data_IF_931759514042
#
_entry.id   IF_931759514042
#
_cell.length_a   1.000
_cell.length_b   1.000
_cell.length_c   1.000
_cell.angle_alpha   90.00
_cell.angle_beta   90.00
_cell.angle_gamma   90.00
#
_symmetry.space_group_name_H-M   'P 1'
#
loop_
_entity.id
_entity.type
_entity.pdbx_description
1 polymer ?
#
# COMPACT_ATOMS: atom_id res chain seq x y z
N UNK A 1 4.19 8.80 -14.63
CA UNK A 1 4.12 7.83 -12.83
C UNK A 1 4.29 8.57 -11.41
N UNK A 2 5.42 9.16 -11.69
CA UNK A 2 6.23 9.15 -10.48
C UNK A 2 5.66 10.29 -9.45
N UNK A 3 5.35 11.58 -10.36
CA UNK A 3 4.07 12.41 -9.44
C UNK A 3 3.14 11.89 -8.61
N UNK A 4 2.50 10.90 -9.12
CA UNK A 4 1.12 11.12 -8.27
C UNK A 4 1.57 9.83 -7.20
N UNK A 5 2.48 9.00 -7.26
CA UNK A 5 2.95 8.11 -6.08
C UNK A 5 2.83 8.64 -4.98
N UNK A 6 3.42 9.55 -4.71
CA UNK A 6 3.60 9.88 -3.18
C UNK A 6 1.71 10.85 -2.90
N UNK A 7 1.02 11.04 -3.52
CA UNK A 7 -0.08 11.10 -3.24
C UNK A 7 -1.16 10.06 -3.04
N UNK A 8 -0.92 8.91 -3.86
CA UNK A 8 -1.28 7.67 -3.50
C UNK A 8 -1.16 6.63 -2.53
N UNK A 9 0.60 7.00 -1.97
CA UNK A 9 0.74 6.48 -0.88
C UNK A 9 0.57 7.00 0.14
N UNK A 10 0.38 8.62 0.39
CA UNK A 10 -0.46 9.44 1.31
C UNK A 10 -1.82 8.59 1.74
N UNK A 11 -2.70 8.52 0.48
CA UNK A 11 -3.68 8.35 0.53
C UNK A 11 -4.13 6.71 1.13
N UNK A 12 -3.33 5.32 0.40
CA UNK A 12 -2.74 4.54 1.13
C UNK A 12 -2.49 4.65 2.91
N UNK A 13 -2.11 5.30 3.65
CA UNK A 13 -1.16 5.55 4.71
C UNK A 13 -2.70 5.93 5.84
N UNK A 14 -3.39 6.99 5.34
CA UNK A 14 -4.19 7.44 5.71
C UNK A 14 -5.81 6.46 5.59
N UNK A 15 -5.70 5.54 4.93
CA UNK A 15 -7.00 4.42 5.10
C UNK A 15 -6.49 3.41 5.74
N UNK A 16 -5.04 3.01 5.74
CA UNK A 16 -4.66 2.10 7.12
C UNK A 16 -4.83 2.70 8.40
N UNK A 17 -4.52 3.90 8.62
CA UNK A 17 -4.43 4.48 9.81
C UNK A 17 -5.92 5.01 10.47
N UNK A 18 -6.71 5.66 9.32
CA UNK A 18 -8.28 5.46 9.84
C UNK A 18 -8.97 3.64 9.90
N UNK A 19 -8.86 2.99 9.28
CA UNK A 19 -8.94 1.20 9.78
C UNK A 19 -8.87 1.30 11.29
N UNK A 20 -7.39 1.04 11.64
CA UNK A 20 -6.83 1.02 12.51
C UNK A 20 -7.23 1.93 13.82
N UNK A 21 -7.60 2.85 13.50
CA UNK A 21 -8.36 4.07 14.04
C UNK A 21 -10.11 3.17 14.86
N UNK A 22 -10.68 3.61 13.78
CA UNK A 22 -12.08 2.76 13.91
C UNK A 22 -12.22 1.68 15.04
N UNK A 23 -11.60 0.40 14.45
CA UNK A 23 -11.39 -0.75 15.22
C UNK A 23 -10.91 -0.38 17.33
N UNK A 24 -9.99 0.41 16.67
CA UNK A 24 -9.18 0.49 18.39
C UNK A 24 -10.36 0.42 19.71
N UNK A 25 -11.23 1.32 19.24
CA UNK A 25 -12.57 1.61 20.20
C UNK A 25 -13.28 -0.10 20.55
N UNK A 26 -12.96 -1.10 19.30
CA UNK A 26 -13.98 -1.77 19.19
C UNK A 26 -12.97 -3.25 20.11
N UNK A 27 -13.23 -3.90 20.85
CA UNK A 27 -12.91 -5.05 21.38
C UNK A 27 -13.16 -6.66 20.92
N UNK A 28 -13.76 -6.31 19.89
CA UNK A 28 -14.22 -7.37 18.92
C UNK A 28 -13.11 -8.26 18.38
N UNK A 29 -13.37 -9.74 17.83
CA UNK A 29 -12.46 -10.47 17.11
C UNK A 29 -12.02 -9.90 15.61
N UNK A 30 -13.39 -9.17 14.87
CA UNK A 30 -13.52 -8.78 14.09
C UNK A 30 -12.25 -7.20 13.93
N UNK A 31 -12.82 -6.22 15.11
CA UNK A 31 -11.48 -4.54 15.23
C UNK A 31 -10.37 -5.95 15.60
N UNK A 32 -9.70 -6.89 15.96
CA UNK A 32 -8.40 -7.49 16.23
C UNK A 32 -8.02 -7.95 14.44
N UNK A 33 -8.99 -8.06 14.10
CA UNK A 33 -8.55 -8.68 12.56
C UNK A 33 -8.02 -7.54 11.74
N UNK A 34 -9.27 -6.52 11.97
CA UNK A 34 -8.69 -5.52 10.97
C UNK A 34 -7.45 -4.47 11.55
N UNK A 35 -7.10 -4.57 12.69
CA UNK A 35 -5.62 -4.00 13.58
C UNK A 35 -4.68 -4.86 12.74
N UNK A 36 -4.48 -5.87 12.48
CA UNK A 36 -3.43 -6.85 12.78
C UNK A 36 -3.35 -7.06 11.13
N UNK A 37 -4.54 -6.93 10.18
CA UNK A 37 -4.50 -7.19 8.64
C UNK A 37 -3.56 -5.38 8.63
N UNK A 38 -4.18 -4.51 8.94
CA UNK A 38 -3.45 -3.05 8.81
C UNK A 38 -2.24 -3.15 8.85
N UNK A 39 -1.66 -3.79 10.68
CA UNK A 39 -0.24 -3.60 10.60
C UNK A 39 0.67 -4.02 9.57
N UNK A 40 -0.33 -5.51 9.19
CA UNK A 40 0.65 -6.39 8.42
C UNK A 40 0.51 -5.64 7.29
N UNK A 41 -0.22 -5.45 6.18
CA UNK A 41 0.21 -4.05 5.08
C UNK A 41 1.25 -2.96 5.76
N UNK A 42 0.86 -2.43 6.33
CA UNK A 42 1.54 -1.44 6.63
C UNK A 42 3.71 -1.77 6.57
N UNK A 43 3.80 -2.86 7.26
CA UNK A 43 4.92 -3.54 7.25
C UNK A 43 5.37 -4.43 5.95
N UNK A 44 4.42 -4.92 5.10
CA UNK A 44 4.94 -5.01 3.68
C UNK A 44 5.09 -3.84 2.81
N UNK A 45 4.34 -2.76 3.10
CA UNK A 45 4.77 -1.54 1.95
C UNK A 45 6.15 -1.24 2.39
N UNK A 46 6.94 -0.92 3.91
CA UNK A 46 7.64 -0.49 4.18
C UNK A 46 8.57 -1.25 3.80
N UNK A 47 8.47 -2.79 3.77
CA UNK A 47 9.16 -3.19 2.70
C UNK A 47 9.64 -3.39 1.38
N UNK A 48 8.61 -2.74 0.92
CA UNK A 48 8.74 -2.38 -0.46
C UNK A 48 9.29 -1.09 -0.99
N UNK A 49 9.63 -0.35 0.44
CA UNK A 49 10.38 0.91 0.49
C UNK A 49 9.78 2.23 -0.43
N UNK A 50 9.36 3.31 0.50
CA UNK A 50 9.29 4.70 0.19
C UNK A 50 10.28 5.00 -0.92
N UNK A 51 9.76 5.34 -2.05
CA UNK A 51 10.39 5.77 -3.29
C UNK A 51 12.27 6.43 -2.92
N UNK A 52 12.93 5.24 -3.29
CA UNK A 52 14.69 6.07 -3.46
C UNK A 52 13.88 6.68 -5.03
N UNK A 53 14.42 8.04 -5.40
CA UNK A 53 14.29 9.04 -6.29
C UNK A 53 14.56 8.32 -7.66
N UNK A 54 13.01 8.20 -7.88
CA UNK A 54 13.03 7.91 -9.54
C UNK A 54 11.35 6.67 -8.87
N UNK A 55 10.36 6.88 -8.55
CA UNK A 55 9.64 6.05 -7.96
C UNK A 55 9.29 4.53 -8.03
N UNK A 56 10.65 3.61 -7.71
CA UNK A 56 11.08 2.49 -8.06
C UNK A 56 11.29 2.12 -6.65
N UNK A 57 10.36 0.87 -6.25
CA UNK A 57 10.72 -0.30 -5.04
C UNK A 57 12.31 -0.98 -5.58
N UNK A 58 13.41 -0.62 -4.66
CA UNK A 58 14.78 -1.15 -4.80
C UNK A 58 14.75 -2.59 -4.90
N UNK A 59 13.86 -3.32 -4.38
CA UNK A 59 13.83 -4.81 -4.38
C UNK A 59 13.07 -5.33 -5.89
N UNK A 60 12.16 -4.60 -6.33
CA UNK A 60 11.52 -4.91 -7.14
C UNK A 60 12.52 -4.13 -8.39
N UNK A 61 13.12 -3.26 -8.61
CA UNK A 61 14.70 -2.91 -9.23
C UNK A 61 15.44 -3.72 -9.31
N UNK A 62 15.80 -4.11 -8.13
CA UNK A 62 17.15 -5.29 -8.55
C UNK A 62 16.29 -6.89 -9.24
N UNK A 63 15.07 -6.75 -9.31
CA UNK A 63 14.84 -8.13 -10.25
C UNK A 63 14.39 -7.51 -11.64
N UNK A 64 13.82 -6.69 -12.01
CA UNK A 64 13.75 -5.87 -13.08
C UNK A 64 14.88 -5.51 -14.10
N UNK A 65 15.89 -5.15 -13.56
CA UNK A 65 16.96 -5.30 -14.40
C UNK A 65 17.64 -6.40 -14.81
N UNK A 66 17.34 -7.38 -15.03
CA UNK A 66 17.25 -8.57 -15.63
C UNK A 66 16.60 -8.97 -17.33
N UNK A 67 15.74 -7.90 -16.73
CA UNK A 67 14.39 -8.05 -18.09
C UNK A 67 13.79 -6.89 -18.14
N UNK A 68 14.55 -5.09 -18.82
CA UNK A 68 14.31 -4.40 -19.92
C UNK A 68 12.95 -3.33 -19.52
N UNK A 69 12.25 -3.35 -18.17
CA UNK A 69 11.11 -2.97 -18.15
C UNK A 69 10.93 -1.51 -17.81
N UNK A 70 9.93 -0.67 -17.94
CA UNK A 70 9.61 0.29 -17.55
C UNK A 70 9.46 0.66 -16.25
N UNK A 71 9.71 1.63 -15.78
CA UNK A 71 9.87 1.96 -14.05
C UNK A 71 8.03 2.22 -13.66
N UNK A 72 7.61 0.88 -13.16
CA UNK A 72 6.31 1.36 -12.63
C UNK A 72 6.08 0.95 -11.11
N UNK A 73 5.54 1.57 -10.64
CA UNK A 73 5.08 0.75 -9.00
C UNK A 73 4.98 -0.75 -8.51
N UNK A 74 5.44 -1.20 -7.97
CA UNK A 74 5.46 -2.16 -7.85
C UNK A 74 4.24 -3.32 -7.48
N UNK A 75 4.14 -4.25 -7.81
CA UNK A 75 2.60 -4.95 -7.62
C UNK A 75 2.22 -4.88 -6.44
N UNK A 76 2.67 -5.04 -5.15
CA UNK A 76 2.22 -5.10 -4.34
C UNK A 76 1.81 -3.15 -3.68
N UNK A 77 2.41 -2.51 -4.34
CA UNK A 77 1.95 -1.36 -4.16
C UNK A 77 0.97 -0.65 -5.18
N UNK A 78 0.52 -1.31 -6.46
CA UNK A 78 -0.42 -1.54 -7.33
C UNK A 78 -1.67 -2.44 -6.57
N UNK A 79 -1.69 -3.31 -6.04
CA UNK A 79 -2.88 -3.59 -5.38
C UNK A 79 -2.96 -2.87 -3.98
N UNK A 80 -2.14 -2.53 -3.43
CA UNK A 80 -2.41 -1.32 -2.44
C UNK A 80 -3.27 0.07 -2.50
N UNK A 81 -2.95 0.69 -3.65
CA UNK A 81 -3.69 1.13 -4.60
C UNK A 81 -5.24 1.39 -4.90
N UNK A 82 -5.04 0.27 -5.67
CA UNK A 82 -5.99 -0.62 -6.30
C UNK A 82 -7.66 -1.17 -5.33
N UNK A 83 -6.85 -1.24 -3.83
CA UNK A 83 -7.35 -1.54 -3.01
C UNK A 83 -8.31 -0.65 -2.08
N UNK A 84 -7.38 0.39 -1.38
CA UNK A 84 -7.46 1.40 -0.65
C UNK A 84 -7.84 2.66 -0.91
N UNK A 85 -7.60 2.93 -1.81
CA UNK A 85 -7.70 4.06 -2.82
C UNK A 85 -8.62 3.93 -3.92
N UNK A 86 -8.78 2.86 -4.79
CA UNK A 86 -10.37 3.11 -5.84
C UNK A 86 -10.94 2.59 -4.77
N UNK A 87 -12.31 2.20 -4.67
CA UNK A 87 -13.55 1.92 -4.30
C UNK A 87 -13.33 0.82 -5.31
N UNK A 88 -13.66 -0.05 -4.91
CA UNK A 88 -13.76 -1.89 -5.49
C UNK A 88 -15.18 -1.88 -6.39
N UNK A 89 -15.59 -2.13 -7.19
CA UNK A 89 -16.72 -2.28 -7.91
C UNK A 89 -17.44 -3.36 -7.38
N UNK A 90 -18.33 -2.86 -6.31
CA UNK A 90 -19.06 -3.37 -5.91
C UNK A 90 -19.53 -2.84 -4.01
N UNK A 91 -18.99 -1.81 -3.94
CA UNK A 91 -19.67 -1.14 -2.11
C UNK A 91 -20.43 -0.12 -2.90
N UNK A 92 -21.78 -0.41 -3.42
CA UNK A 92 -22.84 0.45 -3.15
C UNK A 92 -24.18 0.25 -2.30
#
# INVERSE_FOLDING_TARGET
MDEWFPLFAAAVWRYLDAAARRAGSDPSAAAVDVRTLAAAWRTLLRVHGGIQHGGSCARCVRRRRRGGGRVEACSVWQVAIGYFVRRPPGDR
#
